data_IF_600305810246
#
_entry.id   IF_600305810246
#
_cell.length_a   1.000
_cell.length_b   1.000
_cell.length_c   1.000
_cell.angle_alpha   90.00
_cell.angle_beta   90.00
_cell.angle_gamma   90.00
#
_symmetry.space_group_name_H-M   'P 1'
#
loop_
_entity.id
_entity.type
_entity.pdbx_description
1 polymer ?
#
# COMPACT_ATOMS: atom_id res chain seq x y z
N UNK A 1 -25.25 -12.33 -7.29
CA UNK A 1 -24.52 -11.79 -8.09
C UNK A 1 -23.15 -11.41 -6.51
N UNK A 2 -22.34 -12.01 -6.22
CA UNK A 2 -21.83 -11.68 -4.90
C UNK A 2 -20.90 -10.85 -4.44
N UNK A 3 -21.42 -9.57 -4.15
CA UNK A 3 -20.43 -8.35 -3.32
C UNK A 3 -18.83 -8.68 -3.38
N UNK A 4 -18.23 -8.49 -4.30
CA UNK A 4 -16.41 -8.55 -3.87
C UNK A 4 -16.39 -7.74 -3.17
N UNK A 5 -16.63 -7.56 -2.21
CA UNK A 5 -15.54 -6.85 -0.56
C UNK A 5 -14.36 -6.81 -1.59
N UNK A 6 -13.97 -5.70 -1.62
CA UNK A 6 -12.65 -4.78 -2.02
C UNK A 6 -12.11 -4.79 -0.42
N UNK A 7 -11.51 -6.00 0.51
CA UNK A 7 -11.15 -5.91 0.92
C UNK A 7 -9.29 -5.05 0.97
N UNK A 8 -9.61 -4.21 2.48
CA UNK A 8 -7.87 -3.51 2.29
C UNK A 8 -7.31 -4.51 2.53
N UNK A 9 -5.45 -4.62 1.64
CA UNK A 9 -4.57 -5.81 1.89
C UNK A 9 -3.91 -5.60 3.24
N UNK A 10 -3.43 -6.38 3.91
CA UNK A 10 -2.60 -6.85 4.73
C UNK A 10 -1.29 -5.46 4.84
N UNK A 11 -1.16 -5.59 5.72
CA UNK A 11 0.41 -4.37 5.76
C UNK A 11 1.32 -5.25 4.38
N UNK A 12 1.68 -6.85 4.88
CA UNK A 12 2.56 -7.65 4.16
C UNK A 12 2.11 -7.47 2.80
N UNK A 13 0.66 -7.34 2.18
CA UNK A 13 0.36 -7.29 0.94
C UNK A 13 0.61 -6.45 0.34
N UNK A 14 0.13 -5.22 0.99
CA UNK A 14 0.13 -4.03 0.79
C UNK A 14 2.25 -3.80 0.56
N UNK A 15 2.99 -3.86 0.88
CA UNK A 15 4.30 -4.15 0.44
C UNK A 15 4.85 -4.90 -0.41
N UNK A 16 4.28 -6.38 -0.84
CA UNK A 16 4.32 -6.93 -1.50
C UNK A 16 3.89 -6.45 -2.97
N UNK A 17 2.48 -6.03 -3.46
CA UNK A 17 2.11 -5.37 -3.46
C UNK A 17 3.05 -4.00 -4.68
N UNK A 18 3.67 -3.31 -4.02
CA UNK A 18 4.22 -1.92 -4.21
C UNK A 18 5.57 -2.71 -4.62
N UNK A 19 6.12 -3.85 -4.22
CA UNK A 19 7.43 -4.37 -4.76
C UNK A 19 7.19 -4.75 -6.42
N UNK A 20 6.42 -5.28 -6.53
CA UNK A 20 5.71 -5.52 -7.99
C UNK A 20 5.64 -4.37 -8.39
N UNK A 21 4.82 -3.12 -8.46
CA UNK A 21 4.89 -2.16 -9.07
C UNK A 21 6.21 -1.77 -9.30
N UNK A 22 6.97 -1.47 -8.47
CA UNK A 22 8.72 -0.70 -8.57
C UNK A 22 9.29 -1.92 -9.60
N UNK A 23 9.04 -3.29 -9.41
CA UNK A 23 9.44 -4.40 -10.63
C UNK A 23 9.05 -4.00 -12.25
N UNK A 24 7.88 -3.90 -12.27
CA UNK A 24 7.24 -3.19 -13.39
C UNK A 24 8.15 -2.08 -13.77
N UNK A 25 8.08 -1.18 -13.22
CA UNK A 25 8.69 0.47 -13.54
C UNK A 25 10.18 0.20 -14.20
N UNK A 26 10.89 -0.95 -13.26
CA UNK A 26 12.35 -0.68 -13.66
C UNK A 26 12.29 -1.68 -14.75
N UNK A 27 11.14 -2.42 -15.54
CA UNK A 27 11.07 -3.52 -16.58
C UNK A 27 11.14 -2.53 -18.20
N UNK A 28 10.90 -0.92 -17.84
CA UNK A 28 11.03 -0.58 -19.17
C UNK A 28 9.74 -0.51 -20.32
N UNK A 29 8.86 -1.98 -20.02
CA UNK A 29 7.92 -2.02 -20.73
C UNK A 29 6.63 -1.40 -20.75
N UNK A 30 6.40 -0.15 -19.51
CA UNK A 30 5.24 0.20 -19.43
C UNK A 30 4.99 1.71 -20.19
N UNK A 31 4.00 1.35 -20.48
CA UNK A 31 3.23 3.03 -21.23
C UNK A 31 3.06 4.17 -20.47
N UNK A 32 2.57 5.29 -21.08
CA UNK A 32 2.37 6.50 -19.91
C UNK A 32 1.24 6.54 -19.05
N UNK A 33 -0.03 5.55 -19.60
CA UNK A 33 -1.01 5.29 -19.22
C UNK A 33 -1.24 4.34 -17.63
N UNK A 34 -0.72 3.26 -18.03
CA UNK A 34 -0.05 2.15 -17.13
C UNK A 34 0.77 2.91 -15.96
N UNK A 35 1.64 3.72 -15.88
CA UNK A 35 2.79 4.17 -15.24
C UNK A 35 1.88 5.36 -14.46
N UNK A 36 1.04 5.95 -15.10
CA UNK A 36 -0.11 6.68 -13.96
C UNK A 36 -0.90 6.05 -12.85
N UNK A 37 -1.61 5.20 -13.61
CA UNK A 37 -2.40 4.22 -13.01
C UNK A 37 -1.39 3.26 -11.94
N UNK A 38 -0.74 2.69 -12.08
CA UNK A 38 0.64 1.96 -11.25
C UNK A 38 1.30 3.00 -10.04
N UNK A 39 1.57 3.99 -10.53
CA UNK A 39 1.97 5.28 -10.07
C UNK A 39 0.44 5.42 -8.65
N UNK A 40 -0.33 5.78 -8.84
CA UNK A 40 -1.50 5.79 -8.05
C UNK A 40 -1.65 4.72 -7.08
N UNK A 41 -2.18 3.69 -7.73
CA UNK A 41 -2.04 2.42 -7.10
C UNK A 41 -0.66 2.46 -5.54
N UNK A 42 0.56 2.64 -6.06
CA UNK A 42 1.22 2.47 -5.30
C UNK A 42 1.30 3.63 -4.13
N UNK A 43 0.95 4.62 -4.56
CA UNK A 43 0.47 5.89 -3.39
C UNK A 43 -0.70 5.57 -2.45
N UNK A 44 -1.44 4.76 -2.96
CA UNK A 44 -2.86 4.65 -2.07
C UNK A 44 -2.72 3.43 -0.83
N UNK A 45 -1.10 2.68 -1.45
CA UNK A 45 -0.44 1.48 -0.70
C UNK A 45 -0.10 1.50 0.46
N UNK A 46 1.46 3.09 -0.02
CA UNK A 46 1.81 3.55 1.00
C UNK A 46 1.13 4.59 2.11
N UNK A 47 0.07 4.99 1.47
CA UNK A 47 -1.07 5.69 2.52
C UNK A 47 -1.64 4.89 3.64
N UNK A 48 -2.17 3.73 2.98
CA UNK A 48 -2.64 2.51 4.24
C UNK A 48 -1.42 2.32 4.75
N UNK A 49 -0.33 1.50 4.48
CA UNK A 49 0.80 1.33 5.20
C UNK A 49 1.53 2.32 6.28
N UNK A 50 1.44 3.75 6.00
CA UNK A 50 1.72 4.51 6.56
C UNK A 50 0.71 4.95 8.00
N UNK A 51 -0.64 4.76 7.77
CA UNK A 51 -1.95 4.72 8.30
C UNK A 51 -1.56 3.74 10.00
N UNK A 52 -1.45 2.82 9.46
CA UNK A 52 -1.00 1.40 9.77
C UNK A 52 -0.29 1.36 10.82
N UNK A 53 1.15 2.57 10.59
CA UNK A 53 2.02 2.60 11.35
C UNK A 53 1.91 3.83 12.32
N UNK A 54 1.33 4.76 11.90
CA UNK A 54 1.25 5.77 12.79
C UNK A 54 -0.17 4.99 13.90
N UNK A 55 -1.02 3.96 13.38
CA UNK A 55 -1.82 3.33 14.97
C UNK A 55 -0.95 2.76 15.37
N UNK A 56 -0.22 1.64 14.74
CA UNK A 56 0.90 1.21 16.39
C UNK A 56 1.63 1.88 17.02
N UNK A 57 2.00 2.86 16.52
CA UNK A 57 3.03 3.99 17.38
C UNK A 57 1.83 4.52 18.43
N UNK A 58 0.94 5.31 17.91
CA UNK A 58 0.19 5.40 19.06
C UNK A 58 -0.66 4.74 20.02
N UNK A 59 -0.76 3.23 19.75
CA UNK A 59 -0.95 2.19 21.03
C UNK A 59 0.76 2.17 21.58
N UNK A 60 1.25 2.17 21.35
CA UNK A 60 3.04 2.06 21.81
C UNK A 60 3.57 3.28 22.71
N UNK A 61 2.80 4.48 22.26
CA UNK A 61 3.42 5.64 22.80
C UNK A 61 2.33 5.43 24.38
N UNK A 62 0.91 5.14 24.02
CA UNK A 62 0.05 5.03 24.89
C UNK A 62 0.18 4.23 26.08
N UNK A 63 1.54 3.29 25.86
CA UNK A 63 1.43 2.23 26.79
C UNK A 63 2.92 2.89 27.49
N UNK A 64 3.83 3.53 26.84
CA UNK A 64 5.09 4.16 27.87
C UNK A 64 4.23 5.66 28.19
N UNK A 65 3.66 6.09 28.31
CA UNK A 65 3.17 7.21 28.72
C UNK A 65 2.11 7.01 30.00
N UNK A 66 1.69 6.10 30.48
CA UNK A 66 0.90 5.09 31.30
C UNK A 66 2.08 4.33 32.20
#
# INVERSE_FOLDING_TARGET
>A
MAKKQQEEPSYTEAIAEIERILGRFRSEEMDVDSLAAEVKRATELIALCKARLHKAEEEVNKILEA
#
